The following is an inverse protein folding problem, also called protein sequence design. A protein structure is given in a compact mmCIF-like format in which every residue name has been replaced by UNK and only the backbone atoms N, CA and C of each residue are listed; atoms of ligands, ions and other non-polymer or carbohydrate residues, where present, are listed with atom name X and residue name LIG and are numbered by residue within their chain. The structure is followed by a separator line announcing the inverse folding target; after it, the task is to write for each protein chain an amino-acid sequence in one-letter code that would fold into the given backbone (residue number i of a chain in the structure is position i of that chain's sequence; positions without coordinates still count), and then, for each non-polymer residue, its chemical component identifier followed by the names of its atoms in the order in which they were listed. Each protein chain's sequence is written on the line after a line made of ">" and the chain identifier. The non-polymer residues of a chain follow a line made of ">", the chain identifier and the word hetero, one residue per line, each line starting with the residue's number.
data_IF_249938865349
#
_entry.id   IF_249938865349
#
_cell.length_a   1.000
_cell.length_b   1.000
_cell.length_c   1.000
_cell.angle_alpha   90.00
_cell.angle_beta   90.00
_cell.angle_gamma   90.00
#
_symmetry.space_group_name_H-M   'P 1'
#
loop_
_entity.id
_entity.type
_entity.pdbx_description
1 polymer ?
#
# COMPACT_ATOMS: atom_id res chain seq x y z
N UNK A 1 29.59 -0.20 32.51
CA UNK A 1 28.12 0.40 32.47
C UNK A 1 28.26 -0.50 31.25
N UNK A 2 27.75 -1.76 31.29
CA UNK A 2 27.71 -2.87 30.38
C UNK A 2 26.56 -2.33 29.40
N UNK A 3 26.18 -2.23 27.72
CA UNK A 3 25.05 -1.92 27.50
C UNK A 3 24.26 -3.72 26.75
N UNK A 4 23.52 -3.40 27.00
CA UNK A 4 22.03 -4.45 26.83
C UNK A 4 22.43 -5.26 25.70
N UNK A 5 23.49 -5.55 24.80
CA UNK A 5 23.06 -5.70 23.69
C UNK A 5 23.30 -7.36 23.80
N UNK A 6 23.68 -8.37 24.40
CA UNK A 6 24.12 -9.05 24.71
C UNK A 6 23.27 -10.63 25.09
N UNK A 7 21.94 -10.15 25.01
CA UNK A 7 20.86 -11.24 25.89
C UNK A 7 19.57 -11.37 24.71
N UNK A 8 19.02 -10.73 23.82
CA UNK A 8 18.02 -10.84 23.38
C UNK A 8 18.64 -11.99 22.70
N UNK A 9 18.17 -13.32 22.52
CA UNK A 9 18.06 -14.15 22.47
C UNK A 9 17.00 -14.79 21.20
N UNK A 10 16.58 -14.52 20.06
CA UNK A 10 15.61 -14.98 19.74
C UNK A 10 16.06 -16.29 18.87
N UNK A 11 14.55 -17.03 18.74
CA UNK A 11 14.81 -18.57 18.18
C UNK A 11 13.70 -18.59 17.75
N UNK A 12 13.74 -18.82 16.02
CA UNK A 12 12.70 -19.19 15.41
C UNK A 12 12.41 -20.73 15.25
N UNK A 13 10.98 -21.05 15.77
CA UNK A 13 10.67 -22.54 15.97
C UNK A 13 10.80 -23.81 13.94
N UNK A 14 10.57 -22.71 13.47
CA UNK A 14 11.00 -23.00 12.11
C UNK A 14 12.67 -23.58 11.56
N UNK A 15 13.72 -22.95 12.55
CA UNK A 15 15.13 -23.62 12.30
C UNK A 15 15.01 -25.14 13.09
N UNK A 16 14.15 -25.56 14.01
CA UNK A 16 14.36 -26.83 14.20
C UNK A 16 12.99 -27.79 14.43
N UNK A 17 11.90 -27.15 13.74
CA UNK A 17 10.61 -27.98 13.18
C UNK A 17 10.97 -29.39 13.25
N UNK A 18 11.40 -29.85 12.22
CA UNK A 18 11.72 -31.01 12.20
C UNK A 18 12.54 -31.83 12.97
N UNK A 19 12.76 -31.80 13.96
CA UNK A 19 13.53 -32.41 15.26
C UNK A 19 12.30 -32.61 15.74
N UNK A 20 10.95 -31.91 16.08
CA UNK A 20 10.04 -31.92 16.49
C UNK A 20 8.77 -33.08 16.82
N UNK A 21 8.29 -33.37 17.56
CA UNK A 21 7.28 -34.78 17.12
C UNK A 21 6.32 -34.24 17.46
N UNK A 22 5.75 -33.51 18.04
CA UNK A 22 4.75 -32.42 18.65
C UNK A 22 4.54 -31.37 19.38
N UNK A 23 3.97 -30.24 19.02
CA UNK A 23 4.22 -28.93 19.64
C UNK A 23 2.41 -28.10 20.27
N UNK A 24 2.90 -28.38 21.02
CA UNK A 24 1.66 -27.59 21.83
C UNK A 24 1.51 -26.18 22.72
N UNK A 25 0.94 -25.31 22.56
CA UNK A 25 1.06 -23.46 22.54
C UNK A 25 -0.72 -23.75 23.47
N UNK A 26 -0.56 -23.30 24.86
CA UNK A 26 -1.64 -23.81 25.50
C UNK A 26 -1.05 -22.50 27.06
N UNK A 27 -1.48 -22.94 27.72
CA UNK A 27 -1.01 -21.88 29.19
C UNK A 27 0.29 -22.34 29.83
N UNK A 28 1.01 -23.33 29.07
CA UNK A 28 2.47 -23.50 28.59
C UNK A 28 2.73 -24.34 27.24
N UNK A 29 4.30 -23.68 26.60
CA UNK A 29 4.64 -23.94 25.91
C UNK A 29 5.21 -25.46 25.50
N UNK A 30 4.91 -26.78 25.11
CA UNK A 30 5.19 -27.56 25.23
C UNK A 30 5.84 -28.60 24.21
N UNK A 31 7.10 -28.61 23.79
CA UNK A 31 8.21 -29.27 22.77
C UNK A 31 8.25 -30.87 22.79
N UNK A 32 7.56 -31.91 22.59
CA UNK A 32 8.37 -33.36 22.27
C UNK A 32 9.01 -33.32 21.05
N UNK A 33 10.69 -33.66 21.43
CA UNK A 33 11.49 -34.14 20.16
C UNK A 33 11.90 -35.23 19.80
N UNK A 34 11.80 -35.47 18.30
CA UNK A 34 11.99 -36.86 17.71
C UNK A 34 12.95 -37.63 18.18
N UNK A 35 14.02 -37.15 19.11
CA UNK A 35 15.14 -37.77 19.60
C UNK A 35 16.06 -37.13 20.42
N UNK A 36 16.51 -37.64 21.26
CA UNK A 36 17.49 -37.39 22.39
C UNK A 36 19.08 -36.09 21.99
N UNK A 37 19.36 -36.28 20.86
CA UNK A 37 20.00 -35.72 20.13
C UNK A 37 19.80 -34.10 19.90
N UNK A 38 18.53 -34.28 19.35
CA UNK A 38 18.02 -33.00 19.21
C UNK A 38 17.53 -31.90 20.35
N UNK A 39 16.86 -33.06 21.52
CA UNK A 39 16.99 -32.51 23.15
C UNK A 39 18.08 -32.34 23.49
N UNK A 40 19.26 -32.60 23.83
CA UNK A 40 20.12 -32.51 24.31
C UNK A 40 20.72 -30.96 23.56
N UNK A 41 20.84 -30.68 22.38
CA UNK A 41 21.01 -29.74 21.64
C UNK A 41 20.30 -28.33 21.98
N UNK A 42 18.69 -28.90 22.01
CA UNK A 42 17.75 -27.56 22.77
C UNK A 42 18.08 -27.45 24.13
N UNK A 43 18.09 -28.11 24.88
CA UNK A 43 18.59 -28.02 26.53
C UNK A 43 19.70 -27.66 26.28
N UNK A 44 20.90 -27.85 26.08
CA UNK A 44 22.11 -27.09 26.37
C UNK A 44 21.98 -25.35 25.64
N UNK A 45 21.30 -25.34 24.92
CA UNK A 45 21.79 -23.95 24.47
C UNK A 45 20.29 -22.76 25.06
N UNK A 46 19.29 -23.53 25.62
CA UNK A 46 18.52 -22.45 26.19
C UNK A 46 18.18 -22.62 27.54
N UNK A 47 19.13 -23.79 28.77
CA UNK A 47 18.90 -23.82 29.73
C UNK A 47 19.74 -22.68 30.85
N UNK A 48 20.25 -21.72 30.10
CA UNK A 48 21.04 -20.48 30.58
C UNK A 48 19.51 -19.76 30.90
N UNK A 49 18.67 -19.61 30.42
CA UNK A 49 17.32 -19.04 30.82
C UNK A 49 16.82 -19.15 31.92
N UNK A 50 17.39 -20.05 32.72
CA UNK A 50 16.94 -20.84 34.31
C UNK A 50 17.76 -20.03 35.07
N UNK A 51 19.14 -19.55 34.77
CA UNK A 51 20.07 -19.27 35.45
C UNK A 51 20.00 -17.70 36.39
N UNK A 52 18.81 -17.08 36.14
CA UNK A 52 18.76 -15.96 36.55
C UNK A 52 17.23 -15.28 36.54
N UNK A 53 16.17 -14.97 37.51
CA UNK A 53 14.68 -14.16 37.03
C UNK A 53 14.73 -13.32 35.56
N UNK A 54 16.10 -13.30 35.80
CA UNK A 54 16.33 -11.34 34.41
C UNK A 54 16.38 -11.77 33.34
N UNK A 55 16.60 -13.63 33.25
CA UNK A 55 16.90 -14.21 31.73
C UNK A 55 15.69 -14.78 31.21
N UNK A 56 15.40 -14.00 29.88
CA UNK A 56 14.46 -14.44 28.89
C UNK A 56 15.33 -14.47 27.59
N UNK A 57 14.10 -15.71 26.50
CA UNK A 57 14.33 -15.08 24.65
C UNK A 57 13.17 -15.27 24.94
N UNK A 58 13.52 -14.97 23.18
CA UNK A 58 11.85 -14.37 22.55
C UNK A 58 11.82 -16.05 21.78
N UNK A 59 10.87 -16.28 21.54
CA UNK A 59 10.70 -17.94 20.84
C UNK A 59 9.73 -17.65 19.85
N UNK A 60 9.52 -17.57 18.37
CA UNK A 60 9.31 -17.04 17.66
C UNK A 60 8.84 -18.51 17.28
N UNK A 61 7.11 -18.50 17.19
CA UNK A 61 6.62 -19.70 16.93
C UNK A 61 5.41 -19.65 15.83
N UNK A 62 5.14 -21.09 14.66
CA UNK A 62 4.56 -21.20 13.73
C UNK A 62 4.02 -22.05 13.39
N UNK A 63 3.96 -23.22 14.59
CA UNK A 63 3.35 -24.50 14.62
C UNK A 63 1.38 -24.05 14.58
N UNK A 64 1.00 -24.95 14.10
CA UNK A 64 -0.77 -25.12 14.24
C UNK A 64 -1.08 -25.05 15.88
N UNK A 65 -2.18 -24.14 16.22
CA UNK A 65 -2.43 -24.22 17.78
C UNK A 65 -1.74 -22.53 18.57
N UNK A 66 -0.10 -22.06 17.70
CA UNK A 66 0.06 -21.17 18.18
C UNK A 66 -0.20 -19.72 18.28
N UNK A 67 -0.75 -19.62 17.34
CA UNK A 67 -1.78 -18.35 16.70
C UNK A 67 -2.90 -18.49 15.53
N UNK A 68 -2.83 -17.30 15.08
CA UNK A 68 -3.68 -17.24 13.42
C UNK A 68 -3.35 -18.76 12.51
N UNK A 69 -3.72 -19.27 11.63
CA UNK A 69 -3.12 -19.87 10.48
C UNK A 69 -1.53 -18.94 9.77
N UNK A 70 -0.61 -19.69 9.69
CA UNK A 70 0.32 -18.75 8.84
C UNK A 70 0.94 -17.71 9.77
N UNK A 71 0.38 -17.76 10.29
CA UNK A 71 1.53 -16.37 11.18
C UNK A 71 2.15 -17.06 12.29
N UNK A 72 3.06 -15.79 12.17
CA UNK A 72 4.59 -16.06 13.06
C UNK A 72 3.84 -15.41 14.41
N UNK A 73 4.07 -15.95 15.35
CA UNK A 73 3.60 -15.22 17.09
C UNK A 73 4.94 -15.13 18.03
N UNK A 74 5.65 -13.72 18.76
CA UNK A 74 6.46 -14.29 19.58
C UNK A 74 5.66 -14.49 20.87
N UNK A 75 6.67 -14.95 21.68
CA UNK A 75 6.71 -15.39 22.78
C UNK A 75 7.41 -15.63 23.68
N UNK A 76 7.73 -14.92 25.09
CA UNK A 76 8.65 -14.49 25.74
C UNK A 76 8.89 -15.72 26.64
N UNK A 77 10.14 -16.48 26.85
CA UNK A 77 10.26 -17.62 27.61
C UNK A 77 10.99 -17.14 28.76
N UNK A 78 11.14 -17.40 29.86
CA UNK A 78 11.35 -17.12 30.94
C UNK A 78 11.85 -18.46 32.19
N UNK A 79 11.19 -19.57 31.75
CA UNK A 79 11.81 -20.67 32.02
C UNK A 79 11.58 -21.88 31.44
N UNK A 80 12.39 -22.86 31.36
CA UNK A 80 12.21 -24.24 30.63
C UNK A 80 12.22 -25.31 31.72
N UNK A 81 11.94 -25.84 31.70
CA UNK A 81 11.65 -27.60 32.18
C UNK A 81 11.67 -28.87 31.47
N UNK A 82 12.45 -29.73 31.85
CA UNK A 82 13.27 -30.55 31.15
C UNK A 82 12.76 -31.68 31.35
N UNK A 83 12.30 -32.63 30.70
CA UNK A 83 11.16 -34.34 30.69
C UNK A 83 12.68 -35.20 29.95
N UNK A 84 13.99 -35.42 30.43
CA UNK A 84 14.43 -36.71 29.87
C UNK A 84 13.63 -38.14 29.42
N UNK A 85 12.81 -38.24 30.01
CA UNK A 85 12.36 -39.97 30.33
C UNK A 85 11.55 -39.75 28.80
N UNK A 86 10.65 -38.48 28.17
CA UNK A 86 9.91 -38.09 27.35
C UNK A 86 10.80 -37.48 25.93
N UNK A 87 11.88 -36.77 26.41
CA UNK A 87 12.16 -35.97 25.79
C UNK A 87 11.77 -34.79 25.23
N UNK A 88 11.12 -34.19 26.15
CA UNK A 88 9.95 -32.87 26.05
C UNK A 88 10.80 -32.08 26.93
N UNK A 89 10.21 -30.61 26.45
CA UNK A 89 10.75 -29.07 27.18
C UNK A 89 8.74 -28.59 27.40
N UNK A 90 9.47 -28.09 28.34
CA UNK A 90 8.29 -27.31 28.84
C UNK A 90 8.60 -26.07 29.18
N UNK A 91 8.24 -25.11 28.21
CA UNK A 91 8.96 -23.76 28.46
C UNK A 91 7.40 -22.64 29.22
N UNK A 92 7.71 -22.11 30.27
CA UNK A 92 7.28 -20.79 30.72
C UNK A 92 7.32 -19.76 29.40
N UNK A 93 5.62 -20.23 28.47
CA UNK A 93 5.87 -18.99 27.50
C UNK A 93 5.07 -17.81 27.03
N UNK A 94 4.71 -16.53 27.38
CA UNK A 94 3.91 -15.58 27.18
C UNK A 94 3.88 -15.06 25.84
N UNK A 95 2.33 -15.30 25.44
CA UNK A 95 2.63 -14.24 23.81
C UNK A 95 2.36 -13.46 23.79
N UNK A 96 3.57 -12.50 23.55
CA UNK A 96 3.30 -11.11 23.58
C UNK A 96 2.88 -10.15 21.60
N UNK A 97 3.20 -9.02 21.88
CA UNK A 97 3.09 -8.03 20.33
C UNK A 97 4.59 -8.44 20.10
N UNK A 98 4.78 -7.96 18.41
CA UNK A 98 6.01 -8.00 17.83
C UNK A 98 6.55 -6.18 18.34
N UNK A 99 5.44 -5.51 18.39
CA UNK A 99 5.87 -4.11 19.10
C UNK A 99 6.61 -4.38 20.33
N UNK A 100 6.13 -5.07 21.29
CA UNK A 100 6.89 -5.35 22.82
C UNK A 100 7.92 -6.17 22.79
N UNK A 101 8.22 -7.07 21.87
CA UNK A 101 9.52 -7.25 21.95
C UNK A 101 10.48 -7.55 20.84
N UNK A 102 10.31 -6.39 19.78
CA UNK A 102 11.35 -6.17 18.65
C UNK A 102 11.26 -5.31 19.12
N UNK A 103 12.82 -4.56 19.55
CA UNK A 103 12.56 -3.28 19.88
C UNK A 103 14.11 -2.97 18.81
N UNK A 104 14.38 -3.67 18.07
CA UNK A 104 14.72 -3.12 16.99
C UNK A 104 14.50 -3.67 15.85
N UNK A 105 13.70 -3.21 14.80
CA UNK A 105 13.78 -4.31 13.43
C UNK A 105 13.79 -3.11 12.39
N UNK A 106 14.30 -4.18 11.19
CA UNK A 106 14.23 -3.65 10.03
C UNK A 106 12.96 -4.43 9.10
N UNK A 107 11.76 -3.55 8.70
CA UNK A 107 10.74 -3.82 7.60
C UNK A 107 10.78 -3.41 6.33
N UNK A 108 11.38 -4.36 5.59
CA UNK A 108 10.94 -4.50 4.11
C UNK A 108 9.97 -4.95 3.43
N UNK A 109 8.93 -4.02 2.56
CA UNK A 109 7.75 -4.74 1.93
C UNK A 109 8.18 -4.28 0.47
N UNK A 110 8.46 -5.60 -0.55
CA UNK A 110 8.85 -4.58 -1.89
C UNK A 110 7.74 -5.51 -2.49
N UNK A 111 7.47 -4.74 -3.84
CA UNK A 111 6.76 -5.48 -5.07
C UNK A 111 8.12 -6.42 -5.28
N UNK A 112 7.46 -7.72 -5.65
CA UNK A 112 8.34 -8.93 -6.16
C UNK A 112 8.29 -9.23 -7.71
N UNK A 113 8.53 -9.15 -9.08
CA UNK A 113 7.48 -10.07 -10.04
C UNK A 113 7.48 -11.23 -9.99
N UNK A 114 6.34 -11.73 -10.00
CA UNK A 114 6.13 -13.10 -9.69
C UNK A 114 6.94 -14.49 -10.66
N UNK A 115 7.66 -14.08 -11.32
CA UNK A 115 8.57 -14.98 -11.84
C UNK A 115 9.91 -15.19 -11.65
N UNK A 116 10.50 -14.22 -10.37
CA UNK A 116 12.09 -14.46 -9.35
C UNK A 116 11.67 -15.04 -8.27
N UNK A 117 10.00 -15.15 -7.53
CA UNK A 117 10.19 -15.54 -6.47
C UNK A 117 9.82 -17.05 -6.28
N UNK A 118 10.42 -17.76 -7.52
CA UNK A 118 10.37 -19.51 -7.37
C UNK A 118 11.48 -20.09 -6.99
N UNK A 119 12.51 -19.29 -6.49
CA UNK A 119 13.91 -19.71 -5.78
C UNK A 119 14.19 -19.66 -4.28
N UNK A 120 13.05 -19.06 -3.65
CA UNK A 120 13.28 -18.69 -2.06
C UNK A 120 11.74 -19.07 -1.65
N UNK A 121 11.35 -19.61 -0.81
CA UNK A 121 10.46 -20.53 -0.24
C UNK A 121 9.68 -19.44 -0.25
N UNK A 122 8.80 -19.33 -1.07
CA UNK A 122 7.53 -18.34 -1.29
C UNK A 122 7.21 -17.74 -0.45
N UNK A 123 6.81 -16.71 -0.04
CA UNK A 123 6.50 -16.22 1.27
C UNK A 123 5.21 -15.88 0.90
N UNK A 124 4.13 -15.87 0.98
CA UNK A 124 3.16 -14.93 0.90
C UNK A 124 3.19 -13.48 1.60
N UNK A 125 4.21 -13.16 1.08
CA UNK A 125 4.59 -11.72 0.97
C UNK A 125 3.38 -10.97 0.29
N UNK A 126 2.26 -10.22 0.72
CA UNK A 126 1.40 -9.37 0.00
C UNK A 126 2.52 -8.45 -0.92
N UNK A 127 2.48 -8.78 -2.12
CA UNK A 127 2.74 -7.85 -3.40
C UNK A 127 1.80 -6.86 -3.38
N UNK A 128 2.72 -5.80 -3.11
CA UNK A 128 1.95 -4.28 -2.60
C UNK A 128 1.24 -3.49 -3.86
N UNK A 129 0.65 -4.29 -4.90
CA UNK A 129 0.08 -3.27 -6.05
C UNK A 129 -1.21 -2.75 -5.73
N UNK A 130 -1.00 -1.44 -6.01
CA UNK A 130 -2.55 -0.62 -6.21
C UNK A 130 -3.44 -1.05 -7.29
N UNK A 131 -4.42 -1.79 -7.76
CA UNK A 131 -4.93 -1.43 -9.05
C UNK A 131 -5.89 -0.13 -9.18
N UNK A 132 -5.45 0.47 -9.92
CA UNK A 132 -6.23 2.23 -9.95
C UNK A 132 -7.68 1.42 -10.62
N UNK A 133 -7.60 1.24 -11.90
CA UNK A 133 -8.39 0.80 -13.10
C UNK A 133 -9.87 0.97 -12.30
N UNK A 134 -10.22 2.39 -12.94
CA UNK A 134 -11.82 2.35 -13.04
C UNK A 134 -12.56 3.01 -14.04
N UNK A 135 -13.36 2.38 -14.09
CA UNK A 135 -14.88 2.73 -15.68
C UNK A 135 -15.91 4.09 -14.54
N UNK A 136 -15.88 5.40 -14.79
CA UNK A 136 -16.54 6.44 -14.37
C UNK A 136 -17.61 6.68 -15.64
N UNK A 137 -17.59 5.95 -16.67
CA UNK A 137 -18.53 6.72 -17.61
C UNK A 137 -20.12 6.80 -17.13
N UNK A 138 -20.30 7.70 -18.13
CA UNK A 138 -21.87 8.26 -17.92
C UNK A 138 -22.07 9.83 -17.66
N UNK A 139 -23.44 10.54 -17.58
CA UNK A 139 -23.59 11.65 -17.44
C UNK A 139 -22.95 12.43 -16.55
N UNK A 140 -22.19 13.46 -16.92
CA UNK A 140 -21.25 14.44 -15.95
C UNK A 140 -22.24 15.41 -15.65
N UNK A 141 -22.93 15.91 -16.52
CA UNK A 141 -23.63 17.49 -16.92
C UNK A 141 -24.70 17.01 -17.40
N UNK A 142 -26.23 18.08 -16.95
CA UNK A 142 -27.38 17.97 -17.53
C UNK A 142 -28.13 19.14 -17.02
N UNK A 143 -27.66 20.47 -17.82
CA UNK A 143 -28.22 22.05 -16.60
C UNK A 143 -28.79 22.74 -17.75
N UNK A 144 -29.52 23.59 -17.35
CA UNK A 144 -30.28 24.82 -18.31
C UNK A 144 -29.61 25.93 -17.57
N UNK A 145 -28.68 26.53 -18.45
CA UNK A 145 -28.13 27.89 -18.09
C UNK A 145 -28.02 29.10 -18.53
N UNK A 146 -28.48 30.14 -18.55
CA UNK A 146 -28.75 31.45 -19.10
C UNK A 146 -29.07 31.15 -20.65
N UNK A 147 -30.34 30.68 -21.06
CA UNK A 147 -31.19 29.99 -22.01
C UNK A 147 -30.16 29.12 -23.15
N UNK A 148 -29.14 28.56 -22.82
CA UNK A 148 -28.92 27.43 -23.35
C UNK A 148 -28.84 26.23 -22.26
N UNK A 149 -28.75 25.00 -23.11
CA UNK A 149 -29.09 23.12 -22.92
C UNK A 149 -27.98 22.40 -23.09
N UNK A 150 -27.13 22.68 -21.62
CA UNK A 150 -26.04 21.66 -21.75
C UNK A 150 -25.73 20.64 -21.08
N UNK A 151 -24.92 19.79 -21.80
CA UNK A 151 -24.61 18.36 -21.50
C UNK A 151 -23.80 17.90 -21.78
N UNK A 152 -23.17 17.34 -21.05
CA UNK A 152 -21.59 16.35 -20.96
C UNK A 152 -22.16 14.86 -20.47
N UNK A 153 -21.86 13.87 -21.73
CA UNK A 153 -21.42 12.56 -21.17
C UNK A 153 -20.47 12.60 -21.60
N UNK A 154 -19.87 11.49 -20.41
CA UNK A 154 -18.54 10.99 -20.56
C UNK A 154 -18.41 9.67 -21.43
N UNK A 155 -18.26 9.26 -22.58
CA UNK A 155 -18.98 8.41 -23.47
C UNK A 155 -18.04 6.73 -22.90
N UNK A 156 -16.61 7.06 -22.47
CA UNK A 156 -15.28 6.56 -22.10
C UNK A 156 -14.46 7.39 -21.49
N UNK A 157 -14.65 7.03 -20.15
CA UNK A 157 -13.93 7.44 -19.15
C UNK A 157 -13.80 6.81 -17.86
N UNK A 158 -12.03 6.81 -17.37
CA UNK A 158 -11.67 5.71 -16.47
C UNK A 158 -10.61 6.10 -16.44
N UNK A 159 -9.55 5.56 -15.24
CA UNK A 159 -8.29 5.07 -15.37
C UNK A 159 -7.91 3.74 -15.28
N UNK A 160 -6.89 3.63 -15.73
CA UNK A 160 -5.80 2.43 -15.59
C UNK A 160 -4.57 2.12 -14.81
N UNK A 161 -4.14 1.16 -14.89
CA UNK A 161 -2.91 0.90 -14.05
C UNK A 161 -2.69 0.79 -12.82
N UNK A 162 -1.39 0.33 -12.40
CA UNK A 162 -1.39 -0.01 -11.07
C UNK A 162 -0.27 0.96 -10.30
N UNK A 163 -0.12 0.83 -8.70
CA UNK A 163 0.99 1.49 -8.77
C UNK A 163 1.54 0.25 -7.32
N UNK A 164 3.07 0.36 -7.64
CA UNK A 164 3.67 -0.52 -7.23
C UNK A 164 4.62 0.24 -6.42
N UNK A 165 4.54 -0.38 -4.36
CA UNK A 165 5.03 0.53 -3.28
C UNK A 165 5.79 -0.52 -2.81
N UNK A 166 7.14 0.09 -2.54
CA UNK A 166 8.20 -0.43 -1.53
C UNK A 166 8.11 0.58 -0.50
N UNK A 167 8.71 -0.23 0.81
CA UNK A 167 8.81 0.35 1.93
C UNK A 167 9.57 -0.28 2.53
N UNK A 168 10.44 0.73 3.24
CA UNK A 168 11.98 0.60 4.14
C UNK A 168 12.17 0.80 5.23
N UNK A 169 11.58 0.67 6.51
CA UNK A 169 11.54 0.81 7.77
C UNK A 169 12.54 0.58 8.81
N UNK A 170 12.82 1.53 9.28
CA UNK A 170 14.12 1.14 9.87
C UNK A 170 13.97 1.52 11.39
N UNK A 171 13.67 0.49 12.75
CA UNK A 171 13.05 1.22 13.63
C UNK A 171 14.41 1.03 14.93
N UNK A 172 14.87 1.81 15.71
CA UNK A 172 15.55 1.84 16.97
C UNK A 172 14.99 1.69 17.90
N UNK A 173 15.78 1.48 18.88
CA UNK A 173 15.43 1.16 20.74
C UNK A 173 14.32 2.17 20.83
N UNK A 174 14.20 3.51 20.66
CA UNK A 174 13.67 5.05 21.25
C UNK A 174 12.47 5.12 19.65
N UNK A 175 13.08 5.21 18.78
CA UNK A 175 12.44 6.05 17.48
C UNK A 175 12.74 5.20 16.57
N UNK A 176 11.85 5.55 15.52
CA UNK A 176 12.11 5.35 14.04
C UNK A 176 13.23 5.90 14.08
N UNK A 177 14.15 5.31 13.21
CA UNK A 177 16.06 5.62 12.53
C UNK A 177 16.15 6.14 11.46
N UNK A 178 15.01 5.28 10.85
CA UNK A 178 14.82 5.59 9.32
C UNK A 178 13.39 5.07 8.72
N UNK A 179 12.64 5.76 7.54
CA UNK A 179 10.94 5.27 7.40
C UNK A 179 11.41 5.88 5.62
N UNK A 180 11.36 4.99 5.07
CA UNK A 180 11.44 5.45 3.31
C UNK A 180 10.01 4.98 2.66
N UNK A 181 9.14 5.05 1.66
CA UNK A 181 8.96 4.80 0.61
C UNK A 181 9.01 4.98 -0.53
N UNK A 182 8.95 4.24 -1.70
CA UNK A 182 9.19 4.32 -3.10
C UNK A 182 7.51 4.21 -3.84
N UNK A 183 7.19 4.97 -4.83
CA UNK A 183 6.11 4.51 -5.21
C UNK A 183 6.66 5.01 -6.77
N UNK A 184 5.83 3.65 -7.44
CA UNK A 184 6.23 3.47 -8.75
C UNK A 184 5.47 3.00 -9.83
N UNK A 185 4.37 3.94 -11.07
CA UNK A 185 3.24 3.46 -11.34
C UNK A 185 3.95 2.42 -12.43
N UNK A 186 2.74 1.50 -12.78
CA UNK A 186 2.27 0.84 -14.16
C UNK A 186 1.67 0.98 -14.95
N UNK A 187 1.61 1.23 -15.98
CA UNK A 187 0.64 1.35 -17.16
C UNK A 187 -0.24 2.61 -16.62
N UNK A 188 0.27 3.42 -16.09
CA UNK A 188 -0.99 4.85 -15.77
C UNK A 188 -1.27 5.48 -16.11
N UNK A 189 -2.68 5.48 -16.45
CA UNK A 189 -3.41 6.47 -17.39
C UNK A 189 -4.51 6.79 -16.60
N UNK A 190 -5.51 8.00 -17.07
CA UNK A 190 -6.76 8.79 -17.08
C UNK A 190 -7.09 8.51 -18.55
N UNK A 191 -8.13 8.49 -18.66
CA UNK A 191 -8.89 8.13 -20.22
C UNK A 191 -10.13 9.38 -19.93
N UNK A 192 -10.33 10.35 -20.94
CA UNK A 192 -11.70 11.26 -20.97
C UNK A 192 -11.89 11.35 -22.23
N UNK A 193 -12.81 11.02 -22.12
CA UNK A 193 -13.77 11.21 -23.81
C UNK A 193 -15.16 11.42 -23.61
N UNK A 194 -15.34 13.32 -23.71
CA UNK A 194 -16.51 13.89 -23.49
C UNK A 194 -17.31 13.95 -24.98
N UNK A 195 -18.48 13.67 -25.07
CA UNK A 195 -20.24 14.02 -26.35
C UNK A 195 -20.33 15.30 -25.35
N UNK A 196 -20.24 16.28 -25.59
CA UNK A 196 -21.32 17.44 -25.31
C UNK A 196 -22.31 18.06 -25.97
N UNK A 197 -23.15 18.28 -25.74
CA UNK A 197 -24.55 18.91 -26.68
C UNK A 197 -24.81 20.24 -26.13
N UNK A 198 -24.96 21.14 -27.16
CA UNK A 198 -25.17 22.49 -26.28
C UNK A 198 -25.99 22.86 -27.31
N UNK A 199 -27.37 23.58 -27.30
CA UNK A 199 -28.52 23.95 -27.58
C UNK A 199 -29.31 25.02 -26.93
N UNK A 200 -29.49 26.57 -27.82
CA UNK A 200 -29.94 27.61 -27.28
C UNK A 200 -29.61 28.47 -27.59
N UNK A 201 -29.73 29.79 -26.63
CA UNK A 201 -29.24 30.93 -27.05
C UNK A 201 -28.65 32.45 -26.16
N UNK A 202 -27.35 32.53 -26.27
CA UNK A 202 -26.48 32.90 -25.38
C UNK A 202 -26.25 34.39 -25.52
N UNK A 203 -26.96 35.46 -24.91
CA UNK A 203 -26.58 36.86 -25.70
C UNK A 203 -25.15 37.24 -24.61
N UNK A 204 -24.55 36.76 -23.96
CA UNK A 204 -23.18 36.78 -23.49
C UNK A 204 -22.85 35.50 -23.24
N UNK A 205 -21.14 36.07 -23.66
CA UNK A 205 -20.40 34.79 -22.76
C UNK A 205 -20.48 34.11 -21.91
N UNK A 206 -19.88 32.64 -21.59
CA UNK A 206 -20.49 31.90 -20.47
C UNK A 206 -19.17 31.41 -20.51
N UNK A 207 -18.49 31.35 -19.03
CA UNK A 207 -17.77 30.53 -18.08
C UNK A 207 -17.84 29.55 -17.28
N UNK A 208 -17.30 28.11 -17.55
CA UNK A 208 -17.84 27.15 -16.67
C UNK A 208 -16.73 26.05 -16.21
N UNK A 209 -16.16 26.35 -15.10
CA UNK A 209 -15.20 24.92 -14.30
C UNK A 209 -16.07 24.46 -13.22
N UNK A 210 -15.55 23.59 -13.67
CA UNK A 210 -16.39 22.03 -11.82
C UNK A 210 -14.96 21.08 -11.85
N UNK A 211 -14.93 20.55 -10.48
CA UNK A 211 -14.34 19.21 -10.39
C UNK A 211 -15.54 18.32 -11.13
N UNK A 212 -15.29 17.19 -11.62
CA UNK A 212 -16.25 16.31 -12.39
C UNK A 212 -15.97 14.96 -11.87
N UNK A 213 -14.64 14.87 -11.62
CA UNK A 213 -14.22 13.62 -11.18
C UNK A 213 -13.49 13.49 -9.40
N UNK A 214 -13.84 12.80 -8.36
CA UNK A 214 -12.22 12.58 -7.81
C UNK A 214 -12.56 11.54 -7.14
N UNK A 215 -11.37 10.59 -7.69
CA UNK A 215 -11.36 9.17 -7.40
C UNK A 215 -10.65 9.43 -6.05
N UNK A 216 -11.18 8.63 -4.90
CA UNK A 216 -9.92 8.09 -3.92
C UNK A 216 -9.52 6.83 -4.43
N UNK A 217 -8.01 6.59 -4.64
CA UNK A 217 -7.15 6.22 -4.91
C UNK A 217 -7.22 4.88 -3.52
N UNK A 218 -7.33 3.82 -3.39
CA UNK A 218 -7.74 3.10 -1.86
C UNK A 218 -6.65 3.28 -1.23
N UNK A 219 -6.59 3.32 -0.31
CA UNK A 219 -5.74 3.97 0.99
C UNK A 219 -5.30 2.51 1.65
N UNK A 220 -4.18 2.50 1.87
CA UNK A 220 -3.33 1.47 2.67
C UNK A 220 -3.23 1.76 4.13
N UNK A 221 -3.04 0.87 5.27
CA UNK A 221 -3.28 0.92 5.90
C UNK A 221 -2.22 -0.30 7.13
N UNK A 222 -0.52 0.40 7.09
CA UNK A 222 0.35 -0.88 7.53
C UNK A 222 0.49 -0.71 8.76
N UNK A 223 0.19 -1.94 9.56
CA UNK A 223 -0.21 -2.10 10.68
C UNK A 223 -0.67 -1.49 11.67
N UNK A 224 -1.13 -0.40 11.25
CA UNK A 224 -1.97 0.82 11.90
C UNK A 224 -0.66 2.10 12.29
N UNK A 225 0.20 1.93 11.71
CA UNK A 225 1.02 2.51 12.58
C UNK A 225 0.95 4.01 10.96
N UNK A 226 0.75 3.58 9.98
CA UNK A 226 1.32 4.58 8.69
C UNK A 226 -0.66 4.22 7.60
N UNK A 227 -1.25 5.52 7.42
CA UNK A 227 -2.64 5.04 6.77
C UNK A 227 -1.89 6.39 4.84
N UNK A 228 -1.65 5.54 4.14
CA UNK A 228 -1.60 6.39 2.65
C UNK A 228 -2.34 6.22 2.28
N UNK A 229 -2.76 7.57 0.98
CA UNK A 229 -4.13 7.71 -0.30
C UNK A 229 -3.70 8.33 -1.16
N UNK A 230 -4.13 8.02 -2.18
CA UNK A 230 -4.09 8.93 -3.53
C UNK A 230 -5.42 9.66 -3.76
N UNK A 231 -5.62 10.65 -4.27
CA UNK A 231 -6.64 11.08 -5.31
C UNK A 231 -6.23 11.25 -6.47
N UNK A 232 -7.02 11.16 -7.32
CA UNK A 232 -7.14 11.87 -8.96
C UNK A 232 -8.12 12.63 -8.70
N UNK A 233 -8.02 14.48 -8.92
CA UNK A 233 -9.00 15.47 -9.37
C UNK A 233 -9.06 15.36 -10.42
N UNK A 234 -10.50 15.77 -11.36
CA UNK A 234 -10.38 16.38 -12.54
C UNK A 234 -11.19 17.43 -12.84
N UNK A 235 -10.87 18.14 -13.13
CA UNK A 235 -11.39 19.66 -13.68
C UNK A 235 -12.07 20.05 -14.78
N UNK A 236 -13.16 19.94 -15.35
CA UNK A 236 -13.52 20.54 -16.58
C UNK A 236 -14.04 21.69 -16.75
N UNK A 237 -13.25 22.79 -17.78
CA UNK A 237 -13.81 23.77 -18.07
C UNK A 237 -13.98 24.27 -19.73
N UNK A 238 -14.78 25.00 -19.47
CA UNK A 238 -15.61 25.55 -20.89
C UNK A 238 -15.70 27.38 -20.90
N UNK A 239 -14.97 27.53 -22.32
CA UNK A 239 -15.49 29.21 -22.09
C UNK A 239 -16.30 29.38 -23.49
N UNK A 240 -17.46 29.86 -23.83
CA UNK A 240 -18.51 29.74 -24.52
C UNK A 240 -18.55 31.43 -25.05
N UNK A 241 -18.86 31.92 -26.19
CA UNK A 241 -19.14 33.24 -26.40
C UNK A 241 -20.50 33.24 -26.50
N UNK A 242 -20.95 34.37 -27.12
CA UNK A 242 -22.36 34.61 -27.54
C UNK A 242 -22.83 33.86 -28.79
N UNK A 243 -24.12 32.83 -28.60
CA UNK A 243 -24.10 31.60 -29.55
C UNK A 243 -25.79 31.91 -29.70
N UNK A 244 -26.01 31.02 -31.04
CA UNK A 244 -27.67 30.87 -31.04
C UNK A 244 -27.35 29.44 -31.77
N UNK A 245 -28.03 28.32 -31.44
CA UNK A 245 -28.29 27.14 -32.56
C UNK A 245 -27.95 25.74 -31.39
N UNK A 246 -27.41 24.74 -32.20
CA UNK A 246 -27.17 23.70 -31.86
C UNK A 246 -26.26 22.60 -32.24
N UNK A 247 -25.05 22.75 -31.28
CA UNK A 247 -23.68 21.96 -31.63
C UNK A 247 -23.40 20.57 -31.01
N UNK A 248 -23.12 19.53 -31.37
CA UNK A 248 -22.42 18.59 -30.35
C UNK A 248 -20.90 18.12 -30.91
N UNK A 249 -20.47 18.55 -29.79
CA UNK A 249 -18.95 18.49 -29.45
C UNK A 249 -18.33 17.24 -29.26
N UNK A 250 -17.61 16.56 -29.76
CA UNK A 250 -16.60 15.11 -28.90
C UNK A 250 -15.48 15.94 -28.91
N UNK A 251 -14.62 15.91 -27.70
CA UNK A 251 -14.02 15.73 -27.21
C UNK A 251 -13.33 14.89 -26.39
N UNK A 252 -11.88 15.19 -26.13
CA UNK A 252 -10.91 14.18 -24.80
C UNK A 252 -9.40 13.91 -24.91
N UNK A 253 -9.13 12.91 -24.75
CA UNK A 253 -7.87 12.39 -24.45
C UNK A 253 -7.20 10.89 -23.05
N UNK A 254 -6.07 11.26 -23.40
CA UNK A 254 -5.73 10.20 -22.68
C UNK A 254 -4.40 11.13 -22.06
N UNK A 255 -4.43 11.31 -20.43
CA UNK A 255 -2.97 11.36 -19.47
C UNK A 255 -2.55 10.28 -19.31
N UNK A 256 -0.81 10.02 -19.61
CA UNK A 256 -0.23 9.01 -18.83
C UNK A 256 1.13 9.77 -17.83
N UNK A 257 1.29 8.65 -17.07
CA UNK A 257 2.61 9.14 -16.43
C UNK A 257 3.23 8.16 -17.19
N UNK A 258 4.64 7.98 -17.13
CA UNK A 258 5.35 7.24 -17.36
C UNK A 258 6.25 6.23 -16.90
N UNK A 259 6.09 5.29 -16.88
CA UNK A 259 6.36 3.85 -15.90
C UNK A 259 8.07 4.20 -15.78
N UNK A 260 9.09 4.96 -15.99
CA UNK A 260 9.88 5.35 -15.56
C UNK A 260 9.89 6.05 -14.13
N UNK A 261 8.74 6.88 -13.88
CA UNK A 261 8.18 7.83 -12.66
C UNK A 261 8.90 6.99 -11.62
N UNK A 262 9.18 7.88 -10.14
CA UNK A 262 9.35 7.50 -9.13
C UNK A 262 8.87 8.72 -8.05
N UNK A 263 8.55 8.02 -7.23
CA UNK A 263 8.25 9.20 -6.02
C UNK A 263 9.07 8.48 -5.41
N UNK A 264 9.59 9.14 -4.00
CA UNK A 264 10.49 8.71 -3.15
C UNK A 264 10.01 9.71 -2.20
N UNK A 265 9.39 9.04 -0.82
CA UNK A 265 8.95 9.76 0.15
C UNK A 265 9.85 9.31 1.40
N UNK A 266 10.80 10.19 2.19
CA UNK A 266 11.16 10.17 3.49
C UNK A 266 10.70 10.73 4.14
N UNK A 267 9.94 9.54 5.59
CA UNK A 267 8.94 9.74 6.48
C UNK A 267 9.35 10.63 7.10
N UNK A 268 10.71 10.66 7.72
CA UNK A 268 11.77 11.35 8.76
C UNK A 268 11.78 12.70 8.40
N UNK A 269 12.45 12.79 6.98
CA UNK A 269 13.01 13.93 6.79
C UNK A 269 12.87 14.47 4.95
N UNK A 270 11.13 15.17 5.23
CA UNK A 270 10.32 16.07 3.87
C UNK A 270 11.49 16.76 3.23
N UNK A 271 12.63 17.18 3.79
CA UNK A 271 13.57 18.06 2.74
C UNK A 271 14.15 17.02 1.40
N UNK A 272 14.20 15.39 1.76
CA UNK A 272 14.86 14.56 1.05
C UNK A 272 14.01 13.63 0.11
N UNK A 273 12.32 14.08 0.09
CA UNK A 273 11.83 13.92 -0.78
C UNK A 273 12.09 14.28 -2.43
N UNK A 274 11.97 12.98 -3.26
CA UNK A 274 12.39 12.83 -4.52
C UNK A 274 10.47 12.48 -5.01
N UNK A 275 10.68 13.44 -6.20
CA UNK A 275 9.67 13.53 -7.56
C UNK A 275 10.20 13.31 -8.70
N UNK A 276 10.05 12.40 -9.28
CA UNK A 276 10.73 12.07 -10.76
C UNK A 276 9.99 11.36 -11.91
N UNK A 277 9.24 12.65 -12.98
CA UNK A 277 9.03 11.38 -14.19
C UNK A 277 7.09 11.77 -14.10
N UNK A 278 7.20 12.37 -12.51
CA UNK A 278 5.04 12.33 -12.35
C UNK A 278 4.77 13.68 -12.94
N UNK A 279 5.17 13.61 -14.47
CA UNK A 279 4.93 15.16 -15.28
C UNK A 279 4.08 14.06 -16.20
N UNK A 280 2.34 14.77 -16.36
CA UNK A 280 1.51 13.93 -17.12
C UNK A 280 1.63 14.27 -18.44
N UNK A 281 1.99 13.21 -19.54
CA UNK A 281 1.90 13.42 -21.06
C UNK A 281 0.56 13.35 -21.38
N UNK A 282 -0.17 14.19 -22.25
CA UNK A 282 -1.51 14.47 -22.72
C UNK A 282 -1.12 14.03 -24.17
N UNK A 283 -2.68 13.12 -24.94
CA UNK A 283 -2.64 12.19 -25.80
C UNK A 283 -3.97 13.17 -26.19
N UNK A 284 -4.24 14.42 -27.00
CA UNK A 284 -5.76 14.87 -27.42
C UNK A 284 -6.14 13.90 -28.61
N UNK A 285 -8.10 13.60 -27.80
CA UNK A 285 -8.60 12.70 -28.81
C UNK A 285 -8.91 13.24 -29.97
N UNK A 286 -9.29 12.78 -31.32
CA UNK A 286 -9.93 13.70 -32.18
C UNK A 286 -11.37 14.53 -32.08
N UNK A 287 -10.49 15.85 -32.16
CA UNK A 287 -12.42 16.48 -31.47
C UNK A 287 -12.79 16.85 -32.92
N UNK A 288 -14.31 16.73 -32.72
CA UNK A 288 -15.32 16.74 -34.17
C UNK A 288 -16.28 18.01 -33.44
N UNK A 289 -16.65 18.33 -34.34
CA UNK A 289 -17.55 19.65 -33.79
C UNK A 289 -18.98 19.30 -35.55
N UNK A 290 -20.34 19.38 -34.81
CA UNK A 290 -21.13 18.93 -35.85
C UNK A 290 -21.60 20.46 -36.04
N UNK A 291 -21.23 21.65 -36.15
CA UNK A 291 -22.03 22.99 -36.68
C UNK A 291 -20.61 23.60 -37.48
N UNK A 292 -21.20 24.71 -38.56
CA UNK A 292 -20.91 25.83 -38.51
C UNK A 292 -20.65 27.05 -37.58
N UNK A 293 -19.61 26.76 -36.87
CA UNK A 293 -19.83 28.01 -35.87
C UNK A 293 -18.77 29.32 -36.27
N UNK A 294 -19.49 30.65 -35.85
CA UNK A 294 -18.21 32.04 -36.21
C UNK A 294 -18.10 32.04 -35.05
N UNK A 295 -17.91 31.01 -33.81
CA UNK A 295 -17.70 31.44 -32.37
C UNK A 295 -15.99 30.50 -31.54
N UNK A 296 -15.39 30.88 -30.98
CA UNK A 296 -14.36 30.72 -30.20
C UNK A 296 -15.33 29.87 -29.16
N UNK A 297 -15.26 28.39 -29.14
CA UNK A 297 -15.04 27.70 -28.05
C UNK A 297 -14.22 27.17 -27.74
N UNK A 298 -13.76 27.29 -26.38
CA UNK A 298 -12.38 26.40 -25.81
C UNK A 298 -12.93 25.62 -24.86
N UNK A 299 -12.63 24.32 -24.26
CA UNK A 299 -12.93 23.25 -23.84
C UNK A 299 -11.70 22.83 -23.22
N UNK A 300 -11.31 22.88 -22.39
CA UNK A 300 -10.33 21.93 -21.83
C UNK A 300 -10.13 21.05 -20.28
N UNK A 301 -9.94 20.11 -20.17
CA UNK A 301 -9.59 19.38 -18.46
C UNK A 301 -8.41 19.41 -18.54
N UNK A 302 -8.09 19.60 -17.06
CA UNK A 302 -7.05 19.50 -15.60
C UNK A 302 -7.23 18.62 -14.89
N UNK A 303 -6.27 17.27 -14.88
CA UNK A 303 -5.97 16.35 -13.67
C UNK A 303 -5.15 17.09 -13.07
N UNK A 304 -5.52 16.73 -11.83
CA UNK A 304 -4.24 16.64 -10.38
C UNK A 304 -4.53 15.58 -9.53
N UNK A 305 -3.18 15.36 -9.54
CA UNK A 305 -2.74 14.39 -8.70
C UNK A 305 -2.90 14.79 -6.97
N UNK A 306 -3.18 14.18 -6.53
CA UNK A 306 -3.45 14.52 -4.77
C UNK A 306 -2.59 13.34 -4.12
N UNK A 307 -1.30 13.30 -2.99
CA UNK A 307 -0.83 12.41 -2.38
C UNK A 307 -0.93 13.16 -1.03
N UNK A 308 -1.67 12.25 -0.23
CA UNK A 308 -2.11 11.64 1.11
C UNK A 308 -1.04 10.71 2.22
N UNK A 309 -0.22 11.30 2.71
CA UNK A 309 0.48 10.18 4.02
C UNK A 309 0.07 10.65 5.00
N UNK A 310 -0.20 10.13 6.07
CA UNK A 310 -0.54 10.20 7.23
C UNK A 310 0.16 9.48 8.56
N UNK A 311 1.18 9.65 9.25
CA UNK A 311 1.57 8.30 10.09
C UNK A 311 1.00 8.84 11.60
N UNK A 312 0.47 7.42 12.62
CA UNK A 312 0.53 7.75 13.38
C UNK A 312 1.65 7.71 14.35
N UNK A 313 1.83 9.27 15.36
CA UNK A 313 2.69 9.61 15.79
C UNK A 313 2.50 10.69 16.85
#
# INVERSE_FOLDING_TARGET
>A
MCFREEFENVISMESFADSLQSVECSEEMVLEFNDDAAYDRASARWDWVNGADINEFVMVANAPGCGPDAQRQPFVVRNVRYDETTFTAYLSAEQRTWEEVAHTYHLRVSHMPHEEAAMLLARDDPDFSMDLSSDFSGQFLNEFIDGIFLTADCTECGTSGELDVDIDVDVGFFDIDSASMTVTPTNLAAFLNLAVSVSGSLNDGFDFSKTVVSVPIQGITIAGVVELGAFLDVDLGLNIGRWIGTANIETGGTLSISDDSAVTVDIIDADNNDFSGWEPTFEPAPFNVSARIDALALAFAQPAVRLKAEALG
#
